data_IF_875994174642
#
_entry.id   IF_875994174642
#
_cell.length_a   1.000
_cell.length_b   1.000
_cell.length_c   1.000
_cell.angle_alpha   90.00
_cell.angle_beta   90.00
_cell.angle_gamma   90.00
#
_symmetry.space_group_name_H-M   'P 1'
#
loop_
_entity.id
_entity.type
_entity.pdbx_description
1 polymer ?
#
# COMPACT_ATOMS: atom_id res chain seq x y z
N UNK A 1 7.19 -14.16 1.09
CA UNK A 1 8.11 -13.17 1.57
C UNK A 1 7.49 -12.04 2.00
N UNK A 2 6.70 -11.81 1.14
CA UNK A 2 6.55 -9.56 1.91
C UNK A 2 5.52 -10.08 2.93
N UNK A 3 4.12 -11.27 2.60
CA UNK A 3 3.24 -11.50 3.82
C UNK A 3 3.78 -11.85 5.27
N UNK A 4 5.29 -12.32 5.31
CA UNK A 4 5.83 -12.37 6.69
C UNK A 4 6.67 -11.19 6.86
N UNK A 5 6.94 -9.96 6.11
CA UNK A 5 7.50 -8.72 6.42
C UNK A 5 6.20 -7.81 7.24
N UNK A 6 5.03 -7.57 6.54
CA UNK A 6 3.87 -6.77 6.66
C UNK A 6 3.10 -7.82 8.01
N UNK A 7 3.34 -9.13 8.74
CA UNK A 7 2.14 -10.43 8.97
C UNK A 7 2.00 -9.74 10.26
N UNK A 8 0.41 -10.12 10.55
CA UNK A 8 -0.60 -9.08 11.04
C UNK A 8 0.66 -9.42 12.54
N UNK A 9 0.88 -10.55 13.15
CA UNK A 9 1.41 -10.53 14.62
C UNK A 9 3.01 -9.31 14.47
N UNK A 10 3.44 -8.67 13.69
CA UNK A 10 4.47 -7.88 13.12
C UNK A 10 4.33 -6.69 13.15
N UNK A 11 2.45 -5.92 13.06
CA UNK A 11 2.07 -4.66 12.25
C UNK A 11 3.48 -3.70 13.01
N UNK A 12 3.29 -3.61 14.69
CA UNK A 12 4.13 -2.68 15.67
C UNK A 12 5.29 -2.59 15.07
N UNK A 13 5.83 -3.37 14.58
CA UNK A 13 7.39 -3.17 14.26
C UNK A 13 7.89 -3.54 13.10
N UNK A 14 6.94 -3.62 11.90
CA UNK A 14 6.91 -3.38 10.01
C UNK A 14 6.14 -1.93 9.67
N UNK A 15 4.78 -2.15 10.39
CA UNK A 15 4.82 -0.50 10.09
C UNK A 15 5.79 0.64 9.26
N UNK A 16 6.69 0.02 9.91
CA UNK A 16 7.28 1.65 9.09
C UNK A 16 8.04 1.47 8.18
N UNK A 17 8.01 0.75 7.27
CA UNK A 17 8.19 -0.24 5.87
C UNK A 17 7.18 0.34 4.80
N UNK A 18 6.13 0.89 5.47
CA UNK A 18 5.19 0.94 4.41
C UNK A 18 5.54 1.80 3.72
N UNK A 19 6.17 2.95 3.73
CA UNK A 19 6.40 4.29 2.86
C UNK A 19 7.28 3.82 1.62
N UNK A 20 8.44 2.66 2.18
CA UNK A 20 9.44 2.41 1.44
C UNK A 20 8.66 1.37 -0.11
N UNK A 21 8.07 0.93 1.04
CA UNK A 21 7.28 -1.17 0.26
C UNK A 21 6.03 0.11 -0.59
N UNK A 22 5.59 1.28 -0.34
CA UNK A 22 5.10 1.89 -1.41
C UNK A 22 5.24 2.39 -2.83
N UNK A 23 6.78 3.16 -1.93
CA UNK A 23 7.63 3.76 -3.34
C UNK A 23 8.20 2.47 -4.38
N UNK A 24 8.33 1.51 -3.68
CA UNK A 24 8.80 0.35 -4.92
C UNK A 24 7.34 0.12 -5.65
N UNK A 25 6.47 0.62 -5.69
CA UNK A 25 5.14 -0.19 -6.45
C UNK A 25 5.60 0.54 -7.93
N UNK A 26 5.97 1.86 -8.59
CA UNK A 26 6.67 2.05 -9.76
C UNK A 26 7.93 1.60 -10.46
N UNK A 27 8.42 0.80 -9.42
CA UNK A 27 9.71 0.23 -10.17
C UNK A 27 8.83 -1.59 -10.24
N UNK A 28 7.95 -2.00 -9.72
CA UNK A 28 7.58 -2.99 -9.88
C UNK A 28 6.78 -2.94 -10.92
N UNK A 29 5.79 -2.31 -11.05
CA UNK A 29 4.87 -1.94 -12.23
C UNK A 29 6.05 -1.77 -13.74
N UNK A 30 6.76 -1.06 -13.39
CA UNK A 30 8.10 -1.30 -15.32
C UNK A 30 8.30 -2.48 -15.13
N UNK A 31 8.99 -3.52 -14.44
CA UNK A 31 9.26 -4.81 -14.62
C UNK A 31 8.27 -5.68 -15.24
N UNK A 32 6.82 -5.17 -15.50
CA UNK A 32 6.16 -5.94 -16.39
C UNK A 32 5.09 -7.36 -16.15
N UNK A 33 5.37 -7.34 -14.89
CA UNK A 33 4.31 -8.24 -14.26
C UNK A 33 2.99 -7.61 -14.05
N UNK A 34 2.09 -7.46 -14.95
CA UNK A 34 0.69 -6.60 -15.07
C UNK A 34 -0.31 -7.38 -13.62
N UNK A 35 -0.09 -8.75 -12.89
CA UNK A 35 -0.63 -9.16 -11.69
C UNK A 35 0.32 -8.47 -10.27
N UNK A 36 1.24 -8.49 -10.21
CA UNK A 36 2.29 -8.10 -9.20
C UNK A 36 2.40 -7.13 -8.39
N UNK A 37 1.75 -5.68 -8.96
CA UNK A 37 1.22 -4.81 -8.34
C UNK A 37 -0.11 -5.05 -7.25
N UNK A 38 -0.65 -5.85 -7.64
CA UNK A 38 -1.90 -6.31 -6.68
C UNK A 38 -1.91 -7.17 -5.66
N UNK A 39 -0.93 -8.17 -6.27
CA UNK A 39 -0.52 -9.13 -4.70
C UNK A 39 0.56 -8.10 -3.79
N UNK A 40 1.58 -7.22 -4.44
CA UNK A 40 2.17 -6.82 -3.71
C UNK A 40 1.42 -5.71 -2.64
N UNK A 41 0.71 -4.94 -2.75
CA UNK A 41 -0.12 -4.44 -2.20
C UNK A 41 -1.71 -4.85 -1.33
N UNK A 42 -1.53 -6.32 -1.79
CA UNK A 42 -2.74 -7.04 -0.91
C UNK A 42 -1.14 -7.51 0.33
N UNK A 43 0.03 -7.78 0.55
CA UNK A 43 0.69 -8.11 0.86
C UNK A 43 1.70 -7.24 2.30
N UNK A 44 1.31 -5.84 1.41
CA UNK A 44 1.75 -4.90 2.34
C UNK A 44 0.32 -4.43 2.99
N UNK A 45 -0.58 -4.06 2.53
CA UNK A 45 -2.00 -3.40 3.43
C UNK A 45 -2.98 -4.26 3.85
N UNK A 46 -3.04 -5.80 3.31
CA UNK A 46 -3.80 -6.63 3.87
C UNK A 46 -4.06 -7.10 5.28
N UNK A 47 -3.36 -6.47 5.79
CA UNK A 47 -3.13 -6.94 7.70
C UNK A 47 -3.42 -5.44 8.07
N UNK A 48 -3.55 -4.35 7.64
CA UNK A 48 -3.23 -3.33 8.92
C UNK A 48 -4.32 -2.18 8.87
N UNK A 49 -4.61 -2.09 10.28
CA UNK A 49 -5.94 -1.12 10.64
C UNK A 49 -5.46 0.16 10.99
N UNK A 50 -4.27 0.33 11.64
CA UNK A 50 -4.18 1.62 12.20
C UNK A 50 -4.33 2.87 11.49
N UNK A 51 -4.47 4.30 12.23
CA UNK A 51 -4.69 5.64 11.65
C UNK A 51 -3.01 5.84 11.45
N UNK A 52 -2.20 5.31 11.86
CA UNK A 52 -0.75 5.86 10.93
C UNK A 52 -0.85 4.88 9.91
N UNK A 53 -0.69 3.47 9.47
CA UNK A 53 -0.88 3.02 8.16
C UNK A 53 -1.32 4.18 7.37
N UNK A 54 -2.46 4.18 7.94
CA UNK A 54 -3.71 4.60 6.51
C UNK A 54 -3.27 6.24 6.86
N UNK A 55 -2.89 7.21 7.32
CA UNK A 55 -1.89 8.31 7.35
C UNK A 55 -0.93 8.51 6.36
N UNK A 56 0.07 7.36 6.26
CA UNK A 56 1.07 6.58 5.61
C UNK A 56 0.67 6.63 4.05
N UNK A 57 -0.92 5.83 3.71
CA UNK A 57 -1.11 5.52 2.53
C UNK A 57 -2.18 7.04 1.83
N UNK A 58 -2.59 7.80 2.77
CA UNK A 58 -2.85 9.47 2.42
C UNK A 58 -1.95 10.22 1.82
N UNK A 59 -0.78 10.10 2.65
CA UNK A 59 0.57 10.65 2.35
C UNK A 59 1.13 10.50 1.00
N UNK A 60 1.22 8.73 0.80
CA UNK A 60 1.60 8.81 -0.59
C UNK A 60 0.66 8.92 -1.78
N UNK A 61 -0.68 8.82 -1.68
CA UNK A 61 -1.39 9.30 -2.39
C UNK A 61 -1.61 11.01 -3.06
N UNK A 62 -1.32 11.90 -1.96
CA UNK A 62 -1.08 12.95 -1.83
C UNK A 62 -0.11 13.33 -2.75
N UNK A 63 1.42 13.14 -2.34
CA UNK A 63 2.56 12.66 -3.06
C UNK A 63 2.41 12.20 -4.56
N UNK A 64 1.72 11.88 -4.61
CA UNK A 64 1.28 10.95 -6.37
C UNK A 64 0.02 11.38 -6.63
N UNK A 65 0.18 12.61 -6.92
CA UNK A 65 -1.51 13.21 -7.95
C UNK A 65 -2.06 12.20 -9.26
N UNK A 66 -3.30 11.82 -9.50
CA UNK A 66 -3.44 10.91 -10.61
C UNK A 66 -3.14 11.90 -11.79
N UNK A 67 -2.46 13.31 -11.81
CA UNK A 67 -2.11 13.41 -13.39
C UNK A 67 -0.37 13.21 -13.80
N UNK A 68 -0.18 12.74 -12.26
CA UNK A 68 1.69 12.08 -12.83
C UNK A 68 1.99 10.96 -12.18
N UNK A 69 0.78 10.26 -11.13
CA UNK A 69 1.08 8.88 -11.33
C UNK A 69 -0.01 8.20 -12.17
N UNK A 70 0.50 6.69 -12.08
CA UNK A 70 -0.29 6.06 -13.33
C UNK A 70 -1.91 5.60 -12.71
N UNK A 71 -2.45 6.01 -13.54
CA UNK A 71 -4.19 5.74 -13.09
C UNK A 71 -4.48 4.16 -12.68
N UNK A 72 -3.82 3.54 -13.13
CA UNK A 72 -4.28 2.03 -12.58
C UNK A 72 -3.57 1.68 -11.70
N UNK A 73 -2.37 1.72 -11.66
CA UNK A 73 -1.63 1.69 -9.97
C UNK A 73 -2.09 2.40 -8.64
N UNK A 74 -2.75 3.70 -8.95
CA UNK A 74 -3.33 3.98 -8.21
C UNK A 74 -4.83 3.66 -7.76
N UNK A 75 -5.47 2.92 -8.86
CA UNK A 75 -6.87 2.37 -8.66
C UNK A 75 -6.31 1.41 -7.81
N UNK A 76 -5.48 0.64 -8.03
CA UNK A 76 -5.02 -0.48 -7.51
C UNK A 76 -4.76 -0.23 -5.80
N UNK A 77 -3.88 0.95 -5.91
CA UNK A 77 -3.95 0.95 -4.32
C UNK A 77 -4.71 1.46 -3.65
N UNK A 78 -5.45 2.14 -4.38
CA UNK A 78 -6.63 2.85 -3.67
C UNK A 78 -8.06 1.39 -3.55
N UNK A 79 -7.77 0.36 -4.03
CA UNK A 79 -8.56 -0.56 -4.06
C UNK A 79 -8.12 -1.50 -2.65
N UNK A 80 -6.63 -1.98 -2.73
CA UNK A 80 -6.06 -2.63 -1.78
C UNK A 80 -6.72 -1.52 -0.10
N UNK A 81 -6.25 -0.49 -0.50
CA UNK A 81 -6.37 0.27 0.93
C UNK A 81 -7.84 0.42 1.93
N UNK A 82 -8.54 -0.12 0.91
CA UNK A 82 -10.03 0.42 1.09
C UNK A 82 -10.75 0.16 2.61
N UNK A 83 -10.33 -1.27 2.60
CA UNK A 83 -10.46 -1.70 4.52
C UNK A 83 -10.02 -0.96 5.18
N UNK A 84 -8.34 -1.07 5.13
CA UNK A 84 -7.71 0.24 6.04
C UNK A 84 -8.60 1.20 6.44
N UNK A 85 -8.70 1.97 5.29
CA UNK A 85 -9.01 3.68 4.90
C UNK A 85 -10.70 3.41 5.09
N UNK A 86 -11.46 2.82 5.55
CA UNK A 86 -12.66 2.52 6.06
C UNK A 86 -12.95 2.42 7.69
N UNK A 87 -12.27 1.66 8.01
CA UNK A 87 -11.88 1.18 9.66
C UNK A 87 -11.95 2.76 10.19
N UNK A 88 -10.68 3.74 9.98
CA UNK A 88 -10.88 5.12 9.92
C UNK A 88 -12.08 5.90 10.53
N UNK A 89 -13.11 5.40 9.97
CA UNK A 89 -13.89 6.33 10.06
C UNK A 89 -15.45 5.63 10.70
N UNK A 90 -15.42 4.40 11.47
CA UNK A 90 -15.85 4.04 12.80
C UNK A 90 -15.70 4.47 14.01
#
# INVERSE_FOLDING_TARGET
ALGYLHHPLRQATSEKYLPESLALLQEIQLTGDIFFPAAWLQGTLGAYRSASAAATVRAFLAAHPAGTYNPQLRLKLLQAADDLLRAQKL
#
